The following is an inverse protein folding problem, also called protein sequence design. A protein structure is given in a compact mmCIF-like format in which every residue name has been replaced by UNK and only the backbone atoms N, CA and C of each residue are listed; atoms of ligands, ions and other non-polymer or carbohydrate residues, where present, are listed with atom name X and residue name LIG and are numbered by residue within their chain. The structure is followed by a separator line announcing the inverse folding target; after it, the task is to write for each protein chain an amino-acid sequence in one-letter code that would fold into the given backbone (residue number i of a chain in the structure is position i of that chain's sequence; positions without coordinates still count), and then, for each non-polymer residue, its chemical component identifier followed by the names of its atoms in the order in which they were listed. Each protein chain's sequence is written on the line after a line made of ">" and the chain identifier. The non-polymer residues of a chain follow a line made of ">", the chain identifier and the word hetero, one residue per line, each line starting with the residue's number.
data_IF_300049712061
#
_entry.id   IF_300049712061
#
_cell.length_a   1.000
_cell.length_b   1.000
_cell.length_c   1.000
_cell.angle_alpha   90.00
_cell.angle_beta   90.00
_cell.angle_gamma   90.00
#
_symmetry.space_group_name_H-M   'P 1'
#
loop_
_entity.id
_entity.type
_entity.pdbx_description
1 polymer ?
#
# COMPACT_ATOMS: atom_id res chain seq x y z
N UNK A 1 -9.94 0.07 -38.84
CA UNK A 1 -10.79 0.29 -37.64
C UNK A 1 -9.75 0.84 -36.12
N UNK A 2 -10.07 2.22 -36.10
CA UNK A 2 -10.04 2.67 -34.66
C UNK A 2 -10.36 1.57 -33.53
N UNK A 3 -9.27 0.74 -32.65
CA UNK A 3 -9.89 0.04 -31.63
C UNK A 3 -10.56 0.79 -30.45
N UNK A 4 -11.14 0.38 -29.49
CA UNK A 4 -12.19 1.40 -28.63
C UNK A 4 -10.83 1.31 -27.70
N UNK A 5 -10.93 2.04 -26.69
CA UNK A 5 -10.41 2.65 -25.70
C UNK A 5 -9.90 1.36 -24.43
N UNK A 6 -11.34 0.69 -24.47
CA UNK A 6 -11.07 -0.70 -23.26
C UNK A 6 -10.72 -1.31 -24.18
N UNK A 7 -10.44 -1.91 -25.39
CA UNK A 7 -9.78 -2.88 -26.23
C UNK A 7 -8.27 -2.40 -25.77
N UNK A 8 -7.78 -1.36 -26.28
CA UNK A 8 -6.29 -1.39 -25.98
C UNK A 8 -6.21 -1.64 -24.54
N UNK A 9 -7.08 -1.08 -23.51
CA UNK A 9 -6.31 -1.08 -22.19
C UNK A 9 -6.11 -3.05 -21.77
N UNK A 10 -7.25 -3.42 -21.83
CA UNK A 10 -7.66 -4.74 -21.78
C UNK A 10 -6.60 -5.47 -22.24
N UNK A 11 -6.01 -5.55 -23.26
CA UNK A 11 -5.06 -5.75 -24.30
C UNK A 11 -3.60 -5.45 -23.71
N UNK A 12 -3.35 -4.30 -23.21
CA UNK A 12 -2.21 -3.65 -21.94
C UNK A 12 -2.58 -4.27 -21.00
N UNK A 13 -3.27 -4.36 -20.26
CA UNK A 13 -3.45 -4.94 -18.67
C UNK A 13 -3.15 -6.67 -19.02
N UNK A 14 -3.84 -7.17 -19.52
CA UNK A 14 -3.11 -8.67 -19.88
C UNK A 14 -1.50 -8.83 -19.90
N UNK A 15 -0.62 -8.02 -20.90
CA UNK A 15 0.47 -8.02 -20.60
C UNK A 15 1.33 -7.67 -18.95
N UNK A 16 0.58 -6.59 -18.59
CA UNK A 16 1.16 -6.52 -17.59
C UNK A 16 0.98 -6.88 -16.45
N UNK A 17 -0.56 -7.67 -16.27
CA UNK A 17 -0.54 -8.76 -15.41
C UNK A 17 0.20 -10.12 -15.17
N UNK A 18 0.42 -10.26 -17.20
CA UNK A 18 1.41 -11.53 -17.16
C UNK A 18 2.53 -11.40 -16.61
N UNK A 19 2.96 -10.12 -17.17
CA UNK A 19 4.57 -9.87 -16.23
C UNK A 19 4.69 -9.73 -14.99
N UNK A 20 3.52 -8.94 -14.12
CA UNK A 20 3.02 -8.84 -12.54
C UNK A 20 3.32 -10.75 -12.16
N UNK A 21 2.48 -11.26 -12.43
CA UNK A 21 2.62 -12.89 -12.06
C UNK A 21 3.85 -13.48 -12.47
N UNK A 22 4.59 -13.32 -13.30
CA UNK A 22 6.06 -13.31 -13.51
C UNK A 22 7.47 -13.10 -12.60
N UNK A 23 7.06 -11.90 -12.03
CA UNK A 23 7.70 -11.59 -11.42
C UNK A 23 7.92 -11.61 -10.20
N UNK A 24 9.42 -12.46 -9.85
CA UNK A 24 9.71 -12.66 -8.35
C UNK A 24 9.84 -11.57 -7.60
N UNK A 25 9.85 -10.13 -7.64
CA UNK A 25 9.64 -9.18 -6.46
C UNK A 25 7.98 -9.11 -6.00
N UNK A 26 7.18 -9.54 -7.10
CA UNK A 26 5.79 -9.65 -6.44
C UNK A 26 5.45 -10.60 -5.36
N UNK A 27 6.49 -12.08 -5.58
CA UNK A 27 6.09 -12.80 -4.53
C UNK A 27 6.95 -12.41 -3.53
N UNK A 28 8.09 -12.26 -3.25
CA UNK A 28 9.02 -11.61 -2.88
C UNK A 28 7.89 -10.94 -1.37
N UNK A 29 7.52 -9.51 -2.43
CA UNK A 29 6.69 -8.51 -1.64
C UNK A 29 5.33 -9.14 -0.97
N UNK A 30 4.80 -9.64 -1.51
CA UNK A 30 3.55 -10.92 -0.83
C UNK A 30 3.70 -11.47 0.28
N UNK A 31 4.68 -12.45 0.27
CA UNK A 31 5.59 -12.74 1.02
C UNK A 31 6.38 -12.51 2.52
N UNK A 32 6.45 -11.36 1.96
CA UNK A 32 7.08 -9.96 2.98
C UNK A 32 5.58 -9.67 3.68
N UNK A 33 4.67 -9.28 2.97
CA UNK A 33 3.34 -8.52 3.82
C UNK A 33 2.95 -9.91 4.49
N UNK A 34 2.94 -10.95 4.30
CA UNK A 34 2.18 -11.79 5.12
C UNK A 34 2.91 -12.49 6.45
N UNK A 35 4.63 -12.81 6.06
CA UNK A 35 5.54 -12.70 7.20
C UNK A 35 5.65 -11.70 8.23
N UNK A 36 5.77 -10.61 7.81
CA UNK A 36 5.98 -9.14 8.46
C UNK A 36 5.08 -8.83 9.76
N UNK A 37 4.02 -9.25 9.50
CA UNK A 37 2.70 -8.81 10.81
C UNK A 37 2.89 -9.96 11.76
N UNK A 38 2.89 -11.40 11.35
CA UNK A 38 3.50 -12.29 12.28
C UNK A 38 4.81 -12.34 13.10
N UNK A 39 5.74 -11.92 12.54
CA UNK A 39 7.19 -12.05 13.00
C UNK A 39 6.80 -10.87 14.10
N UNK A 40 5.97 -9.35 13.70
CA UNK A 40 5.90 -8.29 14.60
C UNK A 40 4.91 -8.23 15.68
N UNK A 41 4.02 -9.36 15.12
CA UNK A 41 3.08 -9.54 16.46
C UNK A 41 3.70 -10.47 17.60
N UNK A 42 4.68 -11.29 17.17
CA UNK A 42 5.28 -12.08 18.06
C UNK A 42 6.20 -11.62 18.73
N UNK A 43 7.19 -11.27 18.03
CA UNK A 43 8.35 -10.28 19.12
C UNK A 43 7.66 -9.14 19.78
N UNK A 44 6.50 -8.55 19.43
CA UNK A 44 5.80 -7.74 20.52
C UNK A 44 5.47 -8.39 21.98
N UNK A 45 4.62 -9.42 21.29
CA UNK A 45 4.28 -10.28 22.72
C UNK A 45 5.26 -10.83 23.43
N UNK A 46 6.56 -11.24 22.93
CA UNK A 46 7.63 -12.02 23.71
C UNK A 46 8.04 -10.13 24.35
N UNK A 47 7.80 -8.94 24.33
CA UNK A 47 8.38 -7.91 24.36
C UNK A 47 7.09 -7.37 25.74
N UNK A 48 5.59 -7.71 25.45
CA UNK A 48 5.11 -7.22 26.53
C UNK A 48 5.84 -7.21 27.82
N UNK A 49 5.58 -6.40 29.04
CA UNK A 49 6.01 -5.49 30.60
C UNK A 49 7.55 -5.81 30.52
N UNK A 50 7.77 -5.73 29.49
CA UNK A 50 9.87 -5.72 29.81
C UNK A 50 9.85 -4.16 29.89
N UNK A 51 11.34 -3.82 30.16
CA UNK A 51 11.15 -2.56 31.04
C UNK A 51 12.43 -1.88 29.91
N UNK A 52 11.97 -0.94 29.18
CA UNK A 52 12.74 -0.33 28.16
C UNK A 52 13.51 1.38 28.97
N UNK A 53 14.69 1.34 29.28
CA UNK A 53 15.25 2.70 29.67
C UNK A 53 15.82 3.53 28.31
N UNK A 54 15.22 4.69 28.71
CA UNK A 54 15.78 6.10 27.61
C UNK A 54 16.97 6.11 28.35
N UNK A 55 18.14 5.78 26.64
CA UNK A 55 19.98 6.25 27.25
C UNK A 55 19.73 7.68 27.42
N UNK A 56 18.93 8.69 27.48
CA UNK A 56 19.11 9.78 27.28
C UNK A 56 18.71 10.67 28.72
N UNK A 57 17.80 10.18 29.04
CA UNK A 57 16.87 10.21 30.12
C UNK A 57 17.19 9.81 31.26
N UNK A 58 17.20 8.65 31.10
CA UNK A 58 17.11 7.60 32.38
C UNK A 58 16.00 7.08 32.60
N UNK A 59 14.69 7.26 32.15
CA UNK A 59 13.06 7.13 32.27
C UNK A 59 12.90 5.94 32.02
N UNK A 60 12.65 5.19 32.89
CA UNK A 60 11.92 3.85 32.58
C UNK A 60 10.47 3.77 31.96
N UNK A 61 10.63 3.01 31.29
CA UNK A 61 9.06 2.68 30.44
C UNK A 61 8.78 1.40 30.31
N UNK A 62 7.97 0.86 30.56
CA UNK A 62 7.17 -0.45 30.57
C UNK A 62 7.09 -0.88 28.89
N UNK A 63 7.29 -1.38 28.20
CA UNK A 63 6.73 -1.64 26.67
C UNK A 63 5.39 -2.46 26.79
N UNK A 64 4.54 -1.83 26.67
CA UNK A 64 3.07 -2.66 26.30
C UNK A 64 2.94 -3.30 24.60
N UNK A 65 2.86 -4.52 24.80
CA UNK A 65 2.64 -5.06 23.71
C UNK A 65 0.69 -5.04 23.43
N UNK A 66 0.76 -5.40 22.23
CA UNK A 66 -0.95 -5.95 21.46
C UNK A 66 -2.06 -6.43 22.45
N UNK A 67 -2.57 -6.17 23.06
CA UNK A 67 -3.51 -6.71 23.60
C UNK A 67 -4.47 -7.91 22.55
N UNK A 68 -4.96 -7.24 21.80
CA UNK A 68 -5.66 -7.89 20.57
C UNK A 68 -5.53 -7.82 19.17
N UNK A 69 -5.35 -8.56 18.34
CA UNK A 69 -4.88 -9.32 17.08
C UNK A 69 -5.68 -7.88 16.16
N UNK A 70 -7.11 -7.46 16.43
CA UNK A 70 -7.04 -5.52 15.92
C UNK A 70 -6.79 -5.14 15.57
N UNK A 71 -5.74 -4.47 16.70
CA UNK A 71 -4.56 -3.81 17.06
C UNK A 71 -3.98 -3.31 15.55
N UNK A 72 -3.62 -4.75 14.94
CA UNK A 72 -2.66 -4.88 13.80
C UNK A 72 -3.32 -4.39 12.62
N UNK A 73 -4.46 -3.73 12.68
CA UNK A 73 -5.58 -3.23 11.66
C UNK A 73 -5.63 -1.77 11.75
N UNK A 74 -5.75 -1.58 12.46
CA UNK A 74 -6.31 -0.08 13.39
C UNK A 74 -6.60 -0.24 14.66
N UNK A 75 -6.87 1.37 14.96
CA UNK A 75 -7.02 1.45 16.27
C UNK A 75 -8.55 0.87 16.61
N UNK A 76 -8.53 0.64 18.01
CA UNK A 76 -10.11 -0.18 18.68
C UNK A 76 -10.55 1.17 19.22
N UNK A 77 -11.78 1.19 19.34
CA UNK A 77 -12.89 2.13 19.78
C UNK A 77 -12.40 2.25 21.65
N UNK A 78 -12.11 3.48 22.23
CA UNK A 78 -11.95 3.35 23.56
C UNK A 78 -10.89 3.42 24.08
N UNK A 79 -9.85 2.26 22.92
CA UNK A 79 -8.47 2.47 22.75
C UNK A 79 -7.63 4.02 23.81
N UNK A 80 -6.75 4.10 24.35
CA UNK A 80 -6.15 5.69 23.96
C UNK A 80 -4.99 5.34 22.46
N UNK A 81 -5.29 5.85 21.83
CA UNK A 81 -4.50 6.38 20.49
C UNK A 81 -2.91 6.48 21.29
N UNK A 82 -2.45 4.63 20.93
CA UNK A 82 -1.17 4.62 21.33
C UNK A 82 -0.15 5.39 21.46
N UNK A 83 0.53 5.92 22.68
CA UNK A 83 1.29 6.98 23.10
C UNK A 83 2.17 7.12 21.87
N UNK A 84 2.91 8.38 21.17
CA UNK A 84 3.30 8.35 19.80
C UNK A 84 4.41 8.41 19.88
N UNK A 85 5.03 7.50 20.75
CA UNK A 85 6.26 6.76 20.03
C UNK A 85 6.19 5.05 19.73
N UNK A 86 5.17 4.49 19.74
CA UNK A 86 5.16 3.35 19.19
C UNK A 86 5.60 3.07 18.36
N UNK A 87 6.75 1.95 17.72
CA UNK A 87 7.03 1.22 17.10
C UNK A 87 5.84 0.74 16.52
N UNK A 88 4.97 0.23 16.80
CA UNK A 88 3.67 -0.59 16.33
C UNK A 88 2.91 0.45 16.08
N UNK A 89 2.56 1.54 15.89
CA UNK A 89 1.87 2.47 14.89
C UNK A 89 2.43 2.72 13.75
N UNK A 90 3.76 2.39 13.15
CA UNK A 90 4.45 1.87 12.29
C UNK A 90 4.52 0.87 11.23
N UNK A 91 4.17 -0.56 12.45
CA UNK A 91 4.25 -1.96 11.87
C UNK A 91 2.92 -1.82 11.82
N UNK A 92 1.92 -1.36 11.71
CA UNK A 92 0.39 -1.66 11.27
C UNK A 92 0.06 -2.15 9.50
N UNK A 93 -0.79 -2.60 9.38
CA UNK A 93 -1.70 -3.15 7.73
C UNK A 93 -0.75 -1.55 7.40
N UNK A 94 -1.11 -0.52 7.90
CA UNK A 94 -0.75 0.59 6.92
C UNK A 94 0.91 0.39 6.06
N UNK A 95 1.75 -0.18 6.50
CA UNK A 95 3.11 -0.48 5.82
C UNK A 95 2.77 -1.30 4.82
N UNK A 96 1.99 -1.32 4.52
CA UNK A 96 1.45 -2.13 3.20
C UNK A 96 1.60 -0.89 2.09
N UNK A 97 1.06 -0.42 2.24
CA UNK A 97 1.15 1.19 1.46
C UNK A 97 2.74 1.89 1.35
N UNK A 98 3.34 1.25 1.79
CA UNK A 98 5.05 1.52 1.56
C UNK A 98 5.37 0.28 0.53
N UNK A 99 4.78 -0.85 0.82
CA UNK A 99 5.58 -2.29 0.56
C UNK A 99 5.32 -1.42 -1.39
N UNK A 100 3.87 -1.40 -1.88
CA UNK A 100 3.35 -1.12 -2.84
C UNK A 100 4.25 -0.12 -3.31
N UNK A 101 4.27 1.19 -2.88
CA UNK A 101 5.43 1.81 -3.72
C UNK A 101 6.64 1.43 -4.03
N UNK A 102 7.48 0.21 -3.37
CA UNK A 102 8.59 -0.23 -4.17
C UNK A 102 8.27 -1.40 -5.02
N UNK A 103 7.09 -2.10 -5.20
CA UNK A 103 6.57 -2.76 -5.78
C UNK A 103 6.52 -1.62 -7.60
N UNK A 104 5.77 -0.60 -7.42
CA UNK A 104 5.45 0.35 -8.35
C UNK A 104 6.29 0.96 -9.24
N UNK A 105 7.42 1.62 -8.17
CA UNK A 105 9.14 2.33 -8.46
C UNK A 105 9.74 1.27 -9.31
N UNK A 106 9.78 0.04 -8.75
CA UNK A 106 10.54 -1.20 -9.53
C UNK A 106 9.73 -1.49 -10.88
N UNK A 107 8.78 -1.87 -10.64
CA UNK A 107 8.08 -2.26 -11.88
C UNK A 107 7.76 -1.19 -12.82
N UNK A 108 7.68 0.12 -12.62
CA UNK A 108 7.76 1.02 -13.86
C UNK A 108 9.20 1.29 -14.25
N UNK A 109 10.21 1.84 -13.82
CA UNK A 109 11.59 2.06 -13.69
C UNK A 109 12.09 1.09 -14.78
N UNK A 110 11.88 -0.77 -14.19
CA UNK A 110 12.15 -1.81 -15.28
C UNK A 110 11.89 -1.38 -16.67
N UNK A 111 10.82 -0.75 -17.03
CA UNK A 111 9.88 -0.57 -18.73
C UNK A 111 10.53 0.24 -18.85
N UNK A 112 11.21 1.01 -17.98
CA UNK A 112 11.97 2.65 -18.83
C UNK A 112 13.26 1.87 -19.15
N UNK A 113 13.87 1.16 -18.06
CA UNK A 113 15.22 0.73 -18.05
C UNK A 113 15.83 -0.72 -19.33
N UNK A 114 14.46 -1.47 -19.70
CA UNK A 114 14.74 -2.44 -20.51
C UNK A 114 14.19 -1.76 -22.52
N UNK A 115 13.79 -0.75 -21.70
CA UNK A 115 13.45 -0.18 -23.29
C UNK A 115 11.98 -0.25 -23.86
N UNK A 116 10.86 -1.21 -22.82
CA UNK A 116 9.75 -1.56 -23.14
C UNK A 116 8.61 -0.57 -23.23
N UNK A 117 9.37 0.62 -22.22
CA UNK A 117 7.92 2.03 -23.11
C UNK A 117 8.10 2.63 -23.79
N UNK A 118 9.74 2.62 -24.16
CA UNK A 118 10.02 3.02 -25.71
C UNK A 118 9.48 2.35 -27.11
N UNK A 119 9.55 1.26 -27.06
CA UNK A 119 8.76 -0.25 -27.78
C UNK A 119 7.71 0.20 -27.87
N UNK A 120 6.82 0.10 -26.71
CA UNK A 120 5.41 -0.13 -26.70
C UNK A 120 4.98 1.73 -27.21
N UNK A 121 5.70 3.02 -26.43
CA UNK A 121 4.73 3.89 -27.82
C UNK A 121 5.13 4.22 -29.32
N UNK A 122 6.38 3.38 -29.27
CA UNK A 122 6.10 3.63 -31.17
C UNK A 122 5.77 2.24 -32.23
N UNK A 123 4.79 1.51 -30.76
CA UNK A 123 4.22 0.55 -31.69
C UNK A 123 2.38 1.41 -31.65
N UNK A 124 2.17 2.53 -31.10
CA UNK A 124 0.82 2.62 -30.97
C UNK A 124 0.31 2.74 -29.61
N UNK A 125 0.53 2.31 -28.57
CA UNK A 125 -0.01 2.68 -27.51
C UNK A 125 -0.28 3.99 -26.88
N UNK A 126 -1.52 4.47 -26.65
CA UNK A 126 -1.19 5.93 -26.24
C UNK A 126 -0.54 5.94 -24.81
N UNK A 127 0.07 7.09 -24.51
CA UNK A 127 0.73 7.51 -22.99
C UNK A 127 -0.68 7.11 -22.14
N UNK A 128 -1.99 7.77 -22.37
CA UNK A 128 -2.45 7.34 -21.49
C UNK A 128 -3.56 5.44 -20.85
N UNK A 129 -3.17 4.67 -21.92
CA UNK A 129 -3.13 3.78 -22.07
C UNK A 129 -2.43 2.87 -20.92
N UNK A 130 -1.18 3.47 -20.90
CA UNK A 130 -0.52 2.83 -20.50
C UNK A 130 -0.59 2.82 -18.63
N UNK A 131 -0.44 4.53 -18.33
CA UNK A 131 -0.67 4.97 -17.24
C UNK A 131 -1.47 4.24 -17.12
N UNK A 132 -2.96 4.37 -17.41
CA UNK A 132 -3.85 3.89 -16.93
C UNK A 132 -3.81 1.94 -16.29
N UNK A 133 -2.83 1.35 -17.54
CA UNK A 133 -2.82 -0.58 -17.17
C UNK A 133 -2.05 -0.19 -15.86
N UNK A 134 -0.70 0.64 -15.53
CA UNK A 134 -0.35 0.31 -14.45
C UNK A 134 -0.65 0.54 -13.31
N UNK A 135 -2.05 2.03 -13.04
CA UNK A 135 -2.60 2.35 -12.17
C UNK A 135 -3.60 0.90 -11.76
N UNK A 136 -4.32 0.87 -12.90
CA UNK A 136 -5.05 -1.04 -12.21
C UNK A 136 -4.04 -2.15 -11.64
N UNK A 137 -2.91 -2.49 -12.55
CA UNK A 137 -2.04 -3.28 -12.26
C UNK A 137 -1.42 -3.04 -10.19
N UNK A 138 -0.77 -2.31 -10.15
CA UNK A 138 -0.45 -1.43 -9.00
C UNK A 138 -1.49 -1.64 -8.08
N UNK A 139 -2.74 -1.18 -8.22
CA UNK A 139 -4.30 -1.23 -7.40
C UNK A 139 -4.37 -2.80 -6.85
N UNK A 140 -4.44 -3.63 -7.81
CA UNK A 140 -4.36 -4.99 -7.81
C UNK A 140 -3.53 -5.45 -6.84
N UNK A 141 -1.92 -5.28 -7.40
CA UNK A 141 -1.12 -5.24 -6.40
C UNK A 141 -1.27 -5.45 -4.68
N UNK A 142 -1.59 -4.38 -4.30
CA UNK A 142 -1.67 -3.52 -3.17
C UNK A 142 -2.98 -4.46 -2.48
N UNK A 143 -3.74 -4.08 -3.77
CA UNK A 143 -4.96 -5.62 -2.51
C UNK A 143 -4.48 -6.87 -2.33
N UNK A 144 -3.68 -7.37 -2.91
CA UNK A 144 -3.08 -8.66 -2.04
C UNK A 144 -2.68 -8.34 -1.59
N UNK A 145 -1.44 -7.34 -1.28
CA UNK A 145 -0.62 -7.46 0.12
C UNK A 145 -1.24 -6.99 1.41
N UNK A 146 -2.80 -6.37 1.11
CA UNK A 146 -3.47 -5.12 2.05
C UNK A 146 -4.15 -7.22 2.13
N UNK A 147 -4.11 -8.27 1.80
CA UNK A 147 -5.22 -9.20 1.86
C UNK A 147 -3.81 -10.47 2.51
N UNK A 148 -2.76 -10.25 2.32
CA UNK A 148 -1.78 -11.09 2.99
C UNK A 148 -1.67 -11.19 4.05
N UNK A 149 -1.33 -9.21 3.82
CA UNK A 149 -1.16 -9.10 5.43
C UNK A 149 -2.19 -9.18 6.31
N UNK A 150 -3.02 -8.99 6.28
CA UNK A 150 -4.79 -9.32 7.48
C UNK A 150 -4.35 -10.54 7.83
N UNK A 151 -4.25 -11.56 6.44
CA UNK A 151 -3.96 -13.05 6.85
C UNK A 151 -3.09 -13.07 7.96
N UNK A 152 -1.39 -12.87 7.36
CA UNK A 152 -0.60 -13.01 8.19
C UNK A 152 -0.83 -11.98 10.20
N UNK A 153 -1.58 -11.01 9.67
CA UNK A 153 -2.15 -10.83 11.24
C UNK A 153 -3.14 -10.98 12.47
N UNK A 154 -3.74 -12.23 11.31
CA UNK A 154 -4.46 -13.24 12.28
C UNK A 154 -4.02 -14.09 12.67
N UNK A 155 -2.68 -14.65 11.80
CA UNK A 155 -1.82 -16.09 12.05
C UNK A 155 -1.05 -15.16 12.81
N UNK A 156 -0.57 -14.36 12.73
CA UNK A 156 0.63 -13.58 14.16
C UNK A 156 -0.37 -13.82 15.50
N UNK A 157 -1.50 -13.08 15.51
CA UNK A 157 -2.11 -12.93 16.67
C UNK A 157 -2.83 -14.56 17.50
N UNK A 158 -2.86 -15.07 16.67
CA UNK A 158 -3.56 -16.53 17.15
C UNK A 158 -2.24 -17.01 17.71
N UNK A 159 -1.04 -17.22 16.57
CA UNK A 159 0.35 -17.79 17.31
C UNK A 159 0.57 -16.95 18.59
N UNK A 160 0.64 -15.48 19.18
CA UNK A 160 0.95 -14.96 20.30
C UNK A 160 -0.55 -15.24 21.08
N UNK A 161 -1.29 -15.72 21.37
CA UNK A 161 -2.11 -16.00 21.83
C UNK A 161 -3.12 -14.77 22.50
N UNK A 162 -3.18 -14.37 21.52
CA UNK A 162 -4.08 -12.31 21.68
C UNK A 162 -5.59 -12.59 21.53
N UNK A 163 -6.33 -11.89 22.52
CA UNK A 163 -7.31 -11.49 22.43
C UNK A 163 -7.69 -11.20 20.65
N UNK A 164 -8.91 -11.82 20.53
CA UNK A 164 -9.72 -11.33 19.46
C UNK A 164 -11.35 -10.98 19.28
N UNK A 165 -11.12 -10.25 20.99
CA UNK A 165 -12.46 -9.71 20.97
C UNK A 165 -12.66 -8.06 20.21
N UNK A 166 -13.93 -8.27 19.65
CA UNK A 166 -14.06 -7.13 18.89
C UNK A 166 -14.96 -5.44 19.81
N UNK A 167 -14.58 -5.73 21.16
CA UNK A 167 -15.08 -4.25 22.19
C UNK A 167 -15.99 -3.81 21.16
N UNK A 168 -17.47 -4.05 20.75
CA UNK A 168 -18.12 -3.57 20.49
C UNK A 168 -18.58 -3.47 18.72
N UNK A 169 -17.18 -3.67 18.14
CA UNK A 169 -17.56 -2.99 16.83
C UNK A 169 -18.10 -5.18 16.16
N UNK A 170 -18.14 -4.76 14.88
CA UNK A 170 -19.16 -5.87 14.09
C UNK A 170 -17.91 -6.58 13.02
N UNK A 171 -17.43 -7.72 12.71
CA UNK A 171 -16.97 -8.02 11.80
C UNK A 171 -17.09 -7.13 10.53
N UNK A 172 -18.60 -7.21 10.11
CA UNK A 172 -19.28 -5.99 9.17
C UNK A 172 -18.13 -4.58 9.21
N UNK A 173 -17.71 -4.29 10.66
CA UNK A 173 -16.89 -2.86 10.45
C UNK A 173 -15.44 -3.57 9.94
N UNK A 174 -14.95 -4.34 10.55
CA UNK A 174 -13.49 -4.72 9.82
C UNK A 174 -13.14 -4.99 8.46
N UNK A 175 -14.77 -5.64 7.89
CA UNK A 175 -14.51 -5.72 6.77
C UNK A 175 -14.59 -4.29 5.83
N UNK A 176 -15.54 -3.67 6.10
CA UNK A 176 -15.34 -2.11 5.66
C UNK A 176 -14.09 -1.49 5.97
N UNK A 177 -13.69 -1.50 6.62
CA UNK A 177 -11.89 -1.03 6.97
C UNK A 177 -11.48 -1.46 6.02
N UNK A 178 -10.92 -2.84 5.93
CA UNK A 178 -10.91 -3.17 4.88
C UNK A 178 -10.62 -2.90 3.51
N UNK A 179 -11.95 -2.95 3.06
CA UNK A 179 -12.44 -2.57 1.62
C UNK A 179 -12.12 -0.80 1.36
N UNK A 180 -12.56 0.07 2.46
CA UNK A 180 -12.06 1.41 2.71
C UNK A 180 -10.20 1.06 2.20
N UNK A 181 -9.01 0.61 3.34
CA UNK A 181 -8.05 0.64 2.94
C UNK A 181 -7.68 0.12 1.14
N UNK A 182 -8.46 -0.73 0.92
CA UNK A 182 -8.01 -1.55 -0.64
C UNK A 182 -8.60 -0.26 -1.86
N UNK A 183 -9.97 0.83 -1.52
CA UNK A 183 -9.90 1.65 -2.11
C UNK A 183 -8.76 2.67 -2.07
N UNK A 184 -8.65 3.36 -0.73
CA UNK A 184 -7.36 4.05 -0.31
C UNK A 184 -6.17 4.07 -0.99
N UNK A 185 -5.75 2.68 -1.38
CA UNK A 185 -4.62 2.68 -1.97
C UNK A 185 -4.34 2.79 -3.16
N UNK A 186 -5.90 3.12 -4.14
CA UNK A 186 -5.89 3.56 -5.46
C UNK A 186 -5.15 5.31 -5.26
N UNK A 187 -4.82 5.63 -4.25
CA UNK A 187 -4.23 7.83 -4.17
C UNK A 187 -2.89 7.14 -3.83
N UNK A 188 -2.37 6.06 -3.75
CA UNK A 188 -1.45 5.84 -3.23
C UNK A 188 -0.34 5.58 -4.35
N UNK A 189 -1.32 4.42 -5.54
CA UNK A 189 -0.29 4.13 -6.83
C UNK A 189 -0.55 5.06 -7.55
N UNK A 190 -1.20 6.16 -7.52
CA UNK A 190 -1.26 7.57 -8.20
C UNK A 190 -0.29 7.99 -8.20
N UNK A 191 0.27 8.30 -6.98
CA UNK A 191 1.45 9.26 -6.69
C UNK A 191 2.38 8.56 -7.15
N UNK A 192 2.58 7.03 -6.73
CA UNK A 192 3.25 6.50 -6.91
C UNK A 192 4.04 5.94 -8.38
N UNK A 193 2.74 5.88 -9.22
CA UNK A 193 2.91 6.07 -10.93
C UNK A 193 3.63 7.36 -11.25
N UNK A 194 2.89 8.87 -11.20
CA UNK A 194 3.18 10.09 -11.35
C UNK A 194 4.80 10.14 -10.81
N UNK A 195 5.74 9.74 -9.85
CA UNK A 195 6.66 9.98 -9.54
C UNK A 195 7.84 8.96 -10.07
N UNK A 196 7.43 7.82 -10.06
CA UNK A 196 7.87 6.93 -10.96
C UNK A 196 7.67 7.19 -12.68
N UNK A 197 7.02 7.87 -13.25
CA UNK A 197 7.01 8.24 -14.85
C UNK A 197 7.89 9.82 -14.69
N UNK A 198 7.92 10.47 -13.80
CA UNK A 198 9.42 11.72 -13.59
C UNK A 198 10.48 11.24 -13.72
N UNK A 199 10.47 10.62 -12.49
CA UNK A 199 11.74 9.38 -12.20
C UNK A 199 12.35 8.36 -13.43
N UNK A 200 11.48 8.16 -14.18
CA UNK A 200 12.02 7.27 -15.26
C UNK A 200 12.95 5.94 -15.22
N UNK A 201 14.10 5.97 -15.26
CA UNK A 201 14.81 5.10 -15.31
C UNK A 201 15.77 5.50 -13.43
N UNK A 202 15.95 6.25 -13.01
CA UNK A 202 16.53 6.14 -12.15
C UNK A 202 15.34 5.78 -10.25
N UNK A 203 15.67 4.47 -10.46
CA UNK A 203 14.94 3.49 -9.28
C UNK A 203 15.16 4.22 -8.28
N UNK A 204 15.99 4.87 -7.75
CA UNK A 204 16.28 5.07 -6.60
C UNK A 204 15.74 6.62 -5.69
N UNK A 205 15.35 7.31 -7.16
CA UNK A 205 14.91 8.44 -7.13
C UNK A 205 13.25 8.18 -6.83
N UNK A 206 12.58 7.16 -7.31
CA UNK A 206 11.51 6.70 -7.53
C UNK A 206 11.51 6.62 -6.24
N UNK A 207 11.92 5.68 -5.67
CA UNK A 207 11.69 4.96 -4.48
C UNK A 207 11.74 6.39 -3.44
N UNK A 208 12.79 7.02 -2.90
CA UNK A 208 12.66 8.15 -2.13
C UNK A 208 11.96 9.27 -2.73
N UNK A 209 11.36 9.35 -3.68
CA UNK A 209 9.92 10.30 -3.72
C UNK A 209 9.00 9.53 -3.59
N UNK A 210 8.78 8.58 -3.78
CA UNK A 210 7.61 7.53 -3.06
C UNK A 210 7.47 7.26 -1.55
N UNK A 211 8.30 6.69 -1.41
CA UNK A 211 8.43 6.61 0.12
C UNK A 211 7.94 8.04 0.84
N UNK A 212 8.83 9.14 0.90
CA UNK A 212 8.99 10.51 0.90
C UNK A 212 7.25 10.85 1.10
N UNK A 213 6.47 10.86 0.03
CA UNK A 213 5.12 10.96 -0.14
C UNK A 213 4.30 9.80 1.06
N UNK A 214 4.75 8.76 0.46
CA UNK A 214 4.01 7.81 1.49
C UNK A 214 3.91 8.38 3.09
N UNK A 215 5.38 8.46 3.35
CA UNK A 215 5.51 8.66 5.04
C UNK A 215 4.70 9.77 5.47
N UNK A 216 4.32 11.37 4.42
CA UNK A 216 3.79 12.43 5.08
C UNK A 216 2.00 11.79 4.75
N UNK A 217 1.35 10.98 4.16
CA UNK A 217 0.13 10.45 4.12
C UNK A 217 -0.09 9.15 5.00
N UNK A 218 1.15 8.98 5.24
CA UNK A 218 1.05 7.59 6.06
C UNK A 218 -0.09 7.69 7.27
N UNK A 219 0.30 9.13 8.53
CA UNK A 219 -0.59 9.61 9.02
C UNK A 219 -2.18 9.01 9.14
N UNK A 220 -2.40 9.91 7.97
CA UNK A 220 -3.80 10.21 7.58
C UNK A 220 -4.44 8.90 7.09
N UNK A 221 -4.03 7.55 6.74
CA UNK A 221 -4.54 6.52 6.33
C UNK A 221 -5.41 5.87 7.93
N UNK A 222 -4.87 6.03 8.87
CA UNK A 222 -4.93 5.22 10.47
C UNK A 222 -6.45 6.56 10.79
N UNK A 223 -6.36 7.62 10.37
CA UNK A 223 -7.49 8.97 10.76
C UNK A 223 -8.77 8.38 9.36
N UNK A 224 -8.45 7.80 8.12
CA UNK A 224 -9.81 7.77 7.49
C UNK A 224 -9.95 6.83 7.23
N UNK A 225 -9.23 5.48 7.74
CA UNK A 225 -9.56 4.08 7.91
C UNK A 225 -9.81 3.72 9.17
N UNK A 226 -10.76 3.87 10.11
CA UNK A 226 -10.64 3.29 11.34
C UNK A 226 -10.91 2.20 11.22
N UNK A 227 -10.88 1.07 12.19
CA UNK A 227 -11.37 -0.29 12.17
C UNK A 227 -13.32 -0.18 12.44
N UNK A 228 -13.86 0.99 13.19
CA UNK A 228 -14.78 1.43 12.95
C UNK A 228 -15.44 1.92 11.99
N UNK A 229 -14.78 1.54 10.43
CA UNK A 229 -15.28 2.07 9.38
C UNK A 229 -16.84 1.44 8.84
N UNK A 230 -17.24 2.51 8.25
CA UNK A 230 -18.94 2.36 7.79
C UNK A 230 -18.66 2.62 6.32
N UNK A 231 -20.16 2.15 5.80
CA UNK A 231 -20.39 2.11 3.95
C UNK A 231 -19.75 3.81 3.74
N UNK A 232 -20.28 4.69 4.56
CA UNK A 232 -18.92 6.25 4.01
C UNK A 232 -18.11 6.14 4.05
N UNK A 233 -17.16 5.68 4.68
CA UNK A 233 -15.39 5.37 4.87
C UNK A 233 -15.22 5.18 3.19
N UNK A 234 -15.97 3.85 3.14
CA UNK A 234 -15.52 3.14 1.87
C UNK A 234 -16.07 4.06 0.78
N UNK A 235 -16.90 4.55 0.58
CA UNK A 235 -17.48 5.28 -0.54
C UNK A 235 -16.92 6.61 -0.62
N UNK A 236 -16.38 7.19 0.59
CA UNK A 236 -15.37 8.41 0.46
C UNK A 236 -13.70 8.23 0.01
N UNK A 237 -13.47 6.89 0.28
CA UNK A 237 -11.98 6.03 -0.33
C UNK A 237 -12.11 6.20 -1.70
N UNK A 238 -13.40 5.66 -1.82
CA UNK A 238 -13.67 5.14 -3.63
C UNK A 238 -13.51 6.17 -3.98
N UNK A 239 -14.65 7.24 -3.88
CA UNK A 239 -14.31 8.62 -4.89
C UNK A 239 -13.42 9.33 -4.81
N UNK A 240 -12.71 9.31 -3.36
CA UNK A 240 -11.39 10.25 -3.06
C UNK A 240 -10.18 9.35 -4.20
N UNK A 241 -10.00 7.74 -3.81
CA UNK A 241 -9.05 6.82 -4.77
C UNK A 241 -9.31 7.45 -6.58
N UNK A 242 -10.73 7.31 -6.82
CA UNK A 242 -10.66 7.58 -8.11
C UNK A 242 -10.76 8.83 -8.41
N UNK A 243 -10.76 9.55 -8.26
CA UNK A 243 -10.38 11.25 -8.32
C UNK A 243 -8.72 11.41 -8.35
N UNK A 244 -7.73 11.00 -7.29
CA UNK A 244 -6.89 11.04 -7.16
C UNK A 244 -6.25 9.99 -8.58
N UNK A 245 -6.98 9.03 -8.93
CA UNK A 245 -6.04 7.87 -10.33
C UNK A 245 -6.28 8.92 -11.12
N UNK A 246 -7.65 9.36 -11.54
CA UNK A 246 -7.86 10.27 -12.77
C UNK A 246 -6.82 11.87 -13.12
N UNK A 247 -6.90 12.05 -11.79
CA UNK A 247 -6.26 13.43 -11.65
C UNK A 247 -4.82 13.55 -11.98
N UNK A 248 -4.28 12.63 -10.95
CA UNK A 248 -2.61 12.47 -11.06
C UNK A 248 -2.34 11.63 -12.37
N UNK A 249 -3.25 10.64 -12.88
CA UNK A 249 -2.95 9.74 -14.49
C UNK A 249 -3.22 10.88 -15.67
N UNK A 250 -4.19 11.70 -15.61
CA UNK A 250 -4.21 13.02 -16.13
C UNK A 250 -2.25 13.77 -16.46
N UNK A 251 -1.91 14.00 -15.19
CA UNK A 251 -0.58 14.74 -14.96
C UNK A 251 0.72 14.15 -15.54
N UNK A 252 0.46 12.79 -15.22
CA UNK A 252 1.52 11.65 -15.70
C UNK A 252 1.51 11.13 -17.02
N UNK A 253 0.53 11.53 -17.98
CA UNK A 253 0.31 11.64 -19.22
C UNK A 253 0.97 12.72 -20.15
N UNK A 254 0.37 13.65 -19.55
CA UNK A 254 1.19 15.15 -19.68
C UNK A 254 2.48 14.87 -19.92
N UNK A 255 3.29 14.54 -18.56
CA UNK A 255 4.77 14.13 -17.96
C UNK A 255 5.18 13.82 -19.20
N UNK A 256 4.99 12.25 -19.78
CA UNK A 256 4.94 11.58 -20.34
C UNK A 256 5.11 12.16 -22.28
N UNK A 257 4.07 13.19 -22.18
CA UNK A 257 3.92 13.35 -23.69
C UNK A 257 5.19 14.32 -23.94
N UNK A 258 5.75 15.36 -22.59
CA UNK A 258 6.54 15.95 -22.54
C UNK A 258 7.80 15.68 -22.95
N UNK A 259 8.18 14.80 -22.64
CA UNK A 259 9.36 13.93 -22.16
C UNK A 259 9.66 13.11 -23.19
N UNK A 260 11.32 13.26 -24.32
CA UNK A 260 11.57 12.99 -24.80
C UNK A 260 12.34 11.63 -24.62
N UNK A 261 11.72 10.17 -25.29
CA UNK A 261 12.08 8.51 -24.88
C UNK A 261 13.42 8.35 -25.25
N UNK A 262 14.41 9.39 -25.34
CA UNK A 262 15.75 9.07 -25.76
C UNK A 262 16.90 8.93 -24.73
#
# INVERSE_FOLDING_TARGET
>A
MKNSFLQRLGSMLKVDFRRMWKSKLFYILIASALVMPILMTVMMAMMDGSVSVDPQTGVETIVQGPENTWQNIGTLPGGEAMGGNDIFMMCNINMVFMLVSVFICLFISEDFRSGFAKNLFTVRASKGDYVASKTISGFLCGAFMLIAYFVGSMLGGAISGLSFDLHGLTIGNIAMCMIAKIFLMLVFVAIDVIVSVAAKQKAWLCLCGSLGAGMLLFMMVALITPLSSTVVHVLGCLAGGALFAVGLGAISKVILKKTSLV
#
